data_IF_331401615888
#
_entry.id   IF_331401615888
#
_cell.length_a   1.000
_cell.length_b   1.000
_cell.length_c   1.000
_cell.angle_alpha   90.00
_cell.angle_beta   90.00
_cell.angle_gamma   90.00
#
_symmetry.space_group_name_H-M   'P 1'
#
loop_
_entity.id
_entity.type
_entity.pdbx_description
1 polymer ?
#
# COMPACT_ATOMS: atom_id res chain seq x y z
N UNK A 1 7.53 7.18 4.24
CA UNK A 1 6.61 6.38 5.34
C UNK A 1 6.80 5.10 5.66
N UNK A 2 6.59 4.40 5.00
CA UNK A 2 6.48 2.69 5.35
C UNK A 2 8.48 2.34 6.05
N UNK A 3 9.19 2.94 5.71
CA UNK A 3 10.65 2.79 6.40
C UNK A 3 10.65 3.33 7.65
N UNK A 4 9.61 4.45 8.03
CA UNK A 4 9.64 5.26 9.48
C UNK A 4 8.26 4.18 9.77
N UNK A 5 7.55 3.47 9.46
CA UNK A 5 6.62 2.64 10.38
C UNK A 5 7.46 1.29 10.60
N UNK A 6 8.44 0.86 9.66
CA UNK A 6 9.48 -0.19 10.10
C UNK A 6 10.40 0.09 10.86
N UNK A 7 11.05 1.58 11.40
CA UNK A 7 11.88 2.16 12.56
C UNK A 7 10.75 1.96 13.67
N UNK A 8 9.77 2.67 13.85
CA UNK A 8 8.53 2.28 14.94
C UNK A 8 8.41 1.00 15.51
N UNK A 9 8.43 -0.12 14.68
CA UNK A 9 8.20 -1.27 15.19
C UNK A 9 9.43 -1.96 15.43
N UNK A 10 10.78 -1.30 14.98
CA UNK A 10 11.67 -1.48 15.24
C UNK A 10 12.50 -1.38 16.67
N UNK A 11 12.10 0.33 17.04
CA UNK A 11 12.47 0.96 18.23
C UNK A 11 11.24 1.07 19.62
N UNK A 12 10.04 1.33 18.73
CA UNK A 12 9.05 1.62 19.95
C UNK A 12 9.18 0.90 21.18
N UNK A 13 9.20 1.79 22.26
CA UNK A 13 8.80 0.99 23.55
C UNK A 13 7.65 0.95 23.87
N UNK A 14 6.56 1.40 23.20
CA UNK A 14 4.77 1.80 23.55
C UNK A 14 4.50 -0.06 23.10
N UNK A 15 4.24 -0.20 24.18
CA UNK A 15 3.67 -1.78 24.13
C UNK A 15 2.29 -2.18 23.24
N UNK A 16 1.41 -0.80 23.78
CA UNK A 16 0.18 -0.62 22.62
C UNK A 16 0.17 -0.98 20.97
N UNK A 17 1.40 -0.06 20.80
CA UNK A 17 2.10 -0.29 19.28
C UNK A 17 2.49 -1.74 19.12
N UNK A 18 3.49 -2.40 19.67
CA UNK A 18 3.99 -3.75 19.33
C UNK A 18 3.76 -4.87 20.28
N UNK A 19 2.49 -4.83 21.24
CA UNK A 19 1.87 -6.16 21.75
C UNK A 19 1.77 -7.24 20.65
N UNK A 20 2.68 -8.31 20.66
CA UNK A 20 2.57 -9.43 20.30
C UNK A 20 3.39 -9.47 18.84
N UNK A 21 4.38 -8.38 18.69
CA UNK A 21 5.42 -8.48 17.59
C UNK A 21 6.80 -9.33 18.56
N UNK A 22 7.01 -10.18 17.83
CA UNK A 22 8.53 -10.97 18.65
C UNK A 22 9.43 -10.50 18.54
N UNK A 23 10.47 -10.25 19.43
CA UNK A 23 11.94 -9.71 19.18
C UNK A 23 12.68 -9.88 17.64
N UNK A 24 12.75 -11.19 17.66
CA UNK A 24 13.46 -11.57 15.75
C UNK A 24 12.71 -10.49 15.25
N UNK A 25 11.36 -10.32 14.74
CA UNK A 25 11.01 -9.56 13.61
C UNK A 25 10.98 -8.18 14.15
N UNK A 26 11.19 -7.71 15.59
CA UNK A 26 11.75 -6.24 15.80
C UNK A 26 13.31 -5.73 15.26
N UNK A 27 14.14 -6.98 15.21
CA UNK A 27 15.42 -6.98 14.96
C UNK A 27 15.37 -7.28 13.45
N UNK A 28 14.71 -7.69 12.69
CA UNK A 28 15.05 -8.07 11.31
C UNK A 28 14.13 -6.73 10.76
N UNK A 29 13.35 -5.87 11.40
CA UNK A 29 13.10 -4.52 11.08
C UNK A 29 14.06 -3.54 11.05
N UNK A 30 14.88 -3.57 12.24
CA UNK A 30 15.62 -2.93 12.36
C UNK A 30 16.81 -2.94 11.58
N UNK A 31 17.20 -4.40 11.02
CA UNK A 31 18.02 -4.44 9.68
C UNK A 31 17.69 -4.25 8.61
N UNK A 32 16.17 -4.66 8.29
CA UNK A 32 15.99 -3.98 7.07
C UNK A 32 15.48 -2.17 6.94
N UNK A 33 15.41 -1.39 7.84
CA UNK A 33 15.52 -0.04 7.80
C UNK A 33 16.96 0.17 7.73
N UNK A 34 17.93 -0.38 8.32
CA UNK A 34 19.58 0.23 8.20
C UNK A 34 19.81 -0.24 6.67
N UNK A 35 19.21 -1.59 5.93
CA UNK A 35 19.66 -1.51 4.68
C UNK A 35 18.45 -0.14 3.65
N UNK A 36 17.97 0.18 3.82
CA UNK A 36 16.78 0.77 3.19
C UNK A 36 17.94 2.74 3.03
N UNK A 37 18.32 2.65 4.70
CA UNK A 37 18.86 4.09 5.04
C UNK A 37 20.06 4.34 3.58
N UNK A 38 20.96 2.83 3.26
CA UNK A 38 22.04 3.05 2.42
C UNK A 38 21.64 2.97 0.60
N UNK A 39 19.82 2.83 0.28
CA UNK A 39 19.39 2.69 -1.08
C UNK A 39 18.20 3.29 -0.88
N UNK A 40 17.96 4.74 -0.20
CA UNK A 40 16.63 5.19 -0.65
C UNK A 40 16.59 6.40 -1.78
N UNK A 41 18.00 6.71 -2.40
CA UNK A 41 17.64 7.68 -3.14
C UNK A 41 16.66 7.64 -4.15
N UNK A 42 16.26 6.70 -4.80
CA UNK A 42 15.56 6.27 -5.83
C UNK A 42 13.68 5.88 -5.52
N UNK A 43 13.18 6.07 -4.28
CA UNK A 43 12.24 5.92 -3.56
C UNK A 43 11.15 6.41 -5.10
N UNK A 44 10.86 7.66 -5.60
CA UNK A 44 9.94 8.22 -6.51
C UNK A 44 10.53 7.47 -7.73
N UNK A 45 11.41 7.30 -8.09
CA UNK A 45 11.39 6.85 -9.36
C UNK A 45 10.88 5.00 -9.50
N UNK A 46 11.38 4.39 -8.71
CA UNK A 46 10.54 3.30 -8.36
C UNK A 46 9.08 3.36 -7.74
N UNK A 47 8.49 4.12 -7.14
CA UNK A 47 7.54 3.67 -6.87
C UNK A 47 6.60 4.39 -8.30
N UNK A 48 6.98 4.96 -9.21
CA UNK A 48 6.39 5.64 -10.10
C UNK A 48 6.40 4.49 -11.25
N UNK A 49 7.30 3.80 -11.47
CA UNK A 49 8.10 3.14 -12.34
C UNK A 49 7.17 2.00 -12.96
N UNK A 50 6.15 1.40 -12.41
CA UNK A 50 4.77 0.69 -12.80
C UNK A 50 3.82 1.89 -14.16
N UNK A 51 3.71 3.12 -13.91
CA UNK A 51 2.99 3.69 -14.35
C UNK A 51 3.47 4.36 -15.75
N UNK A 52 4.97 4.97 -15.04
CA UNK A 52 6.12 5.50 -16.41
C UNK A 52 6.38 4.44 -17.62
N UNK A 53 6.67 3.70 -17.12
CA UNK A 53 7.54 2.55 -17.88
C UNK A 53 7.13 1.13 -17.89
N UNK A 54 6.32 0.15 -16.88
CA UNK A 54 5.41 -0.83 -17.14
C UNK A 54 4.11 -0.63 -17.87
N UNK A 55 4.03 0.55 -17.91
CA UNK A 55 2.56 1.14 -18.35
C UNK A 55 1.39 -0.08 -18.43
N UNK A 56 1.11 -0.75 -17.47
CA UNK A 56 0.16 -1.69 -17.41
C UNK A 56 -1.40 -1.44 -16.44
N UNK A 57 -1.53 0.23 -16.48
CA UNK A 57 -2.55 0.42 -15.69
C UNK A 57 -3.83 -0.21 -16.17
N UNK A 58 -3.96 -0.34 -17.20
CA UNK A 58 -5.25 -1.37 -17.42
C UNK A 58 -5.43 -2.70 -16.92
N UNK A 59 -4.50 -3.23 -16.37
CA UNK A 59 -4.72 -4.90 -15.73
C UNK A 59 -3.74 -4.95 -14.24
N UNK A 60 -2.71 -4.56 -14.47
CA UNK A 60 -2.03 -4.76 -13.20
C UNK A 60 -1.83 -3.60 -12.17
N UNK A 61 -2.89 -2.42 -12.05
CA UNK A 61 -2.58 -1.97 -10.73
C UNK A 61 -4.49 -1.49 -10.69
N UNK A 62 -5.07 -2.64 -10.87
CA UNK A 62 -6.38 -2.55 -10.57
C UNK A 62 -6.75 -4.56 -10.55
N UNK A 63 -7.85 -4.61 -9.73
CA UNK A 63 -8.54 -5.39 -9.53
C UNK A 63 -10.17 -5.21 -9.80
N UNK A 64 -10.85 -5.43 -10.15
CA UNK A 64 -12.20 -5.21 -10.77
C UNK A 64 -13.02 -5.51 -9.72
N UNK A 65 -13.93 -5.00 -8.77
CA UNK A 65 -15.11 -5.89 -8.40
C UNK A 65 -16.54 -5.46 -8.78
N UNK A 66 -17.74 -6.40 -8.79
CA UNK A 66 -18.94 -5.58 -8.85
C UNK A 66 -19.92 -7.11 -8.31
N UNK A 67 -20.95 -6.24 -7.95
CA UNK A 67 -22.25 -7.29 -7.43
C UNK A 67 -22.59 -8.13 -8.24
N UNK A 68 -22.88 -9.27 -8.04
CA UNK A 68 -23.18 -10.06 -8.98
C UNK A 68 -23.80 -11.27 -8.16
N UNK A 69 -25.70 -11.29 -7.75
CA UNK A 69 -26.19 -12.65 -7.23
C UNK A 69 -25.93 -14.03 -7.84
N UNK A 70 -25.32 -14.26 -8.88
CA UNK A 70 -25.70 -15.40 -9.58
C UNK A 70 -23.81 -16.04 -9.62
N UNK A 71 -22.91 -14.98 -8.79
CA UNK A 71 -21.48 -15.55 -8.45
C UNK A 71 -21.51 -16.28 -7.59
N UNK A 72 -20.24 -16.89 -7.98
CA UNK A 72 -19.59 -18.23 -7.04
C UNK A 72 -18.55 -17.73 -6.02
N UNK A 73 -17.92 -16.44 -6.02
CA UNK A 73 -17.08 -15.57 -5.02
C UNK A 73 -18.05 -14.64 -4.17
N UNK A 74 -18.31 -15.08 -2.47
CA UNK A 74 -19.09 -14.75 -1.84
C UNK A 74 -17.70 -14.60 -0.50
N UNK A 75 -17.04 -15.25 -0.22
CA UNK A 75 -16.25 -15.51 0.81
C UNK A 75 -15.43 -13.90 0.85
N UNK A 76 -15.16 -13.09 2.21
CA UNK A 76 -13.99 -12.33 2.15
C UNK A 76 -13.29 -12.98 3.09
N UNK A 77 -11.48 -13.10 2.93
CA UNK A 77 -11.15 -12.94 3.99
C UNK A 77 -10.72 -12.46 5.40
N UNK A 78 -9.95 -12.88 5.90
CA UNK A 78 -9.82 -12.37 7.66
C UNK A 78 -8.26 -11.02 7.23
N UNK A 79 -8.72 -9.95 7.26
CA UNK A 79 -7.00 -8.78 7.52
C UNK A 79 -7.06 -8.88 8.86
N UNK A 80 -5.41 -8.51 9.21
CA UNK A 80 -5.20 -8.56 10.85
C UNK A 80 -6.31 -7.78 11.54
N UNK A 81 -6.59 -7.87 12.72
CA UNK A 81 -7.33 -6.85 13.32
C UNK A 81 -7.08 -5.05 13.31
N UNK A 82 -5.58 -5.47 13.24
CA UNK A 82 -5.05 -4.31 13.04
C UNK A 82 -5.91 -2.73 11.45
N UNK A 83 -6.14 -3.69 10.89
CA UNK A 83 -6.75 -2.76 9.65
C UNK A 83 -7.71 -2.32 9.90
N UNK A 84 -7.73 -0.86 9.96
CA UNK A 84 -8.78 0.05 10.17
C UNK A 84 -9.90 -0.24 9.03
N UNK A 85 -10.06 -0.52 7.71
CA UNK A 85 -10.74 -0.08 6.48
C UNK A 85 -11.45 -1.91 6.77
N UNK A 86 -10.76 -2.97 7.04
CA UNK A 86 -11.42 -3.64 7.36
C UNK A 86 -11.90 -3.84 8.71
N UNK A 87 -11.68 -3.24 10.21
CA UNK A 87 -12.57 -3.09 11.14
C UNK A 87 -13.85 -2.10 10.84
N UNK A 88 -13.59 -1.37 10.01
CA UNK A 88 -14.68 -0.20 10.30
C UNK A 88 -15.62 -1.14 8.86
N UNK A 89 -15.71 -1.99 7.65
CA UNK A 89 -16.80 -2.57 6.93
C UNK A 89 -17.35 -3.93 7.66
N UNK A 90 -16.66 -3.94 8.55
CA UNK A 90 -17.59 -5.41 9.31
C UNK A 90 -18.36 -4.95 10.79
N UNK A 91 -17.82 -3.52 10.95
CA UNK A 91 -18.62 -3.07 12.24
C UNK A 91 -19.60 -2.60 11.89
N UNK A 92 -19.96 -1.63 10.41
CA UNK A 92 -20.90 -1.09 9.72
C UNK A 92 -21.53 -1.97 9.33
N UNK A 93 -21.32 -3.23 8.96
CA UNK A 93 -21.92 -3.95 7.98
C UNK A 93 -22.68 -3.43 6.90
N UNK A 94 -21.17 -3.10 5.97
CA UNK A 94 -21.58 -2.84 4.69
C UNK A 94 -22.64 -3.65 3.68
N UNK A 95 -23.72 -3.06 2.79
CA UNK A 95 -24.67 -3.74 2.27
C UNK A 95 -24.25 -4.60 1.49
N UNK A 96 -22.53 -4.96 0.89
CA UNK A 96 -22.19 -5.78 -0.15
C UNK A 96 -21.16 -6.57 0.78
N UNK A 97 -21.02 -6.63 2.17
CA UNK A 97 -19.72 -7.78 2.76
C UNK A 97 -20.69 -9.22 2.96
N UNK A 98 -19.82 -10.01 2.36
CA UNK A 98 -20.48 -11.15 2.22
C UNK A 98 -22.02 -11.26 1.07
N UNK A 99 -21.77 -10.32 0.15
CA UNK A 99 -22.52 -10.53 -0.79
C UNK A 99 -21.65 -10.89 -2.09
N UNK A 100 -22.57 -12.06 -3.15
CA UNK A 100 -21.54 -12.20 -4.13
C UNK A 100 -21.63 -10.92 -5.16
N UNK A 101 -19.83 -11.38 -5.52
CA UNK A 101 -19.56 -10.16 -6.56
C UNK A 101 -18.81 -11.27 -7.78
N UNK A 102 -18.66 -10.24 -8.51
CA UNK A 102 -17.66 -11.03 -9.98
C UNK A 102 -16.06 -10.39 -9.77
N UNK A 103 -15.26 -10.64 -10.41
CA UNK A 103 -14.04 -9.83 -10.70
C UNK A 103 -13.95 -9.98 -12.19
N UNK A 104 -14.14 -8.46 -12.62
CA UNK A 104 -14.21 -8.43 -14.29
C UNK A 104 -12.99 -8.25 -14.57
N UNK A 105 -11.98 -8.22 -13.77
CA UNK A 105 -10.32 -8.03 -14.56
C UNK A 105 -9.41 -7.15 -13.45
N UNK A 106 -8.43 -7.34 -13.79
CA UNK A 106 -7.01 -7.12 -13.13
C UNK A 106 -6.80 -7.98 -12.38
N UNK A 107 -5.36 -7.58 -12.04
CA UNK A 107 -4.20 -8.71 -11.80
C UNK A 107 -3.05 -7.85 -10.47
N UNK A 108 -3.81 -7.08 -9.87
CA UNK A 108 -2.53 -5.95 -8.92
C UNK A 108 -2.11 -6.78 -7.53
N UNK A 109 -3.42 -8.27 -7.10
CA UNK A 109 -2.19 -9.21 -5.95
C UNK A 109 -1.53 -9.91 -6.67
N UNK A 110 -1.64 -10.74 -7.76
CA UNK A 110 -0.67 -11.19 -8.57
C UNK A 110 0.83 -10.63 -8.79
N UNK A 111 0.83 -8.92 -9.29
CA UNK A 111 1.87 -8.34 -9.44
C UNK A 111 2.83 -8.24 -7.77
N UNK A 112 1.55 -8.15 -6.85
CA UNK A 112 2.09 -8.27 -5.29
C UNK A 112 3.08 -9.54 -4.66
N UNK A 113 2.53 -10.41 -5.33
CA UNK A 113 3.27 -11.40 -4.79
C UNK A 113 4.23 -11.71 -5.75
N UNK A 114 4.34 -11.83 -7.40
CA UNK A 114 5.70 -11.93 -8.11
C UNK A 114 6.70 -11.16 -7.50
N UNK A 115 6.44 -9.78 -7.58
CA UNK A 115 7.58 -8.90 -7.39
C UNK A 115 8.16 -9.47 -5.46
N UNK A 116 7.28 -9.47 -5.13
CA UNK A 116 7.62 -9.98 -3.66
C UNK A 116 8.76 -11.06 -4.25
N UNK A 117 8.15 -12.56 -4.47
CA UNK A 117 9.08 -13.55 -4.55
C UNK A 117 10.53 -13.12 -5.51
N UNK A 118 10.65 -12.34 -6.68
CA UNK A 118 11.30 -11.51 -7.37
C UNK A 118 12.03 -10.77 -6.36
N UNK A 119 11.98 -10.26 -5.33
CA UNK A 119 13.01 -9.65 -4.46
C UNK A 119 13.85 -10.57 -4.00
N UNK A 120 13.32 -11.40 -3.03
CA UNK A 120 14.15 -12.40 -2.89
C UNK A 120 14.66 -13.13 -3.87
N UNK A 121 14.64 -13.28 -5.03
CA UNK A 121 15.68 -13.90 -5.28
C UNK A 121 16.84 -13.24 -5.72
N UNK A 122 16.30 -11.83 -6.15
CA UNK A 122 17.67 -10.80 -6.27
C UNK A 122 18.39 -10.90 -5.02
N UNK A 123 18.15 -10.70 -3.98
CA UNK A 123 19.15 -10.89 -2.78
C UNK A 123 19.72 -12.40 -2.61
N UNK A 124 18.99 -13.53 -3.17
CA UNK A 124 20.01 -14.75 -3.56
C UNK A 124 21.20 -14.96 -4.53
N UNK A 125 20.91 -14.00 -5.81
CA UNK A 125 21.51 -13.98 -6.62
C UNK A 125 22.76 -12.78 -6.06
N UNK A 126 22.09 -11.86 -5.62
CA UNK A 126 23.52 -11.00 -4.87
C UNK A 126 24.32 -11.55 -4.03
N UNK A 127 23.78 -12.55 -3.14
CA UNK A 127 24.94 -12.96 -2.29
C UNK A 127 25.61 -14.17 -3.23
N UNK A 128 24.74 -15.11 -4.76
CA UNK A 128 25.83 -16.22 -4.62
C UNK A 128 26.70 -15.74 -5.72
N UNK A 129 25.87 -14.68 -6.54
CA UNK A 129 26.88 -14.78 -8.17
C UNK A 129 28.49 -13.75 -7.79
N UNK A 130 29.52 -13.77 -8.47
CA UNK A 130 30.28 -13.64 -8.62
C UNK A 130 30.44 -12.02 -9.12
N UNK A 131 31.15 -10.83 -8.22
CA UNK A 131 31.05 -9.59 -9.02
C UNK A 131 31.67 -9.62 -10.22
N UNK A 132 30.70 -8.93 -11.03
CA UNK A 132 30.77 -8.46 -12.79
C UNK A 132 30.22 -9.65 -13.68
N UNK A 133 29.69 -10.68 -12.48
CA UNK A 133 28.30 -10.96 -13.16
C UNK A 133 27.35 -10.73 -14.02
N UNK A 134 27.16 -10.77 -15.26
CA UNK A 134 26.09 -9.95 -16.00
C UNK A 134 24.79 -10.42 -15.15
N UNK A 135 24.44 -11.47 -14.42
CA UNK A 135 23.56 -11.87 -13.63
C UNK A 135 23.18 -11.27 -12.39
N UNK A 136 24.44 -10.70 -12.08
CA UNK A 136 24.22 -10.14 -10.44
C UNK A 136 23.53 -9.26 -10.64
N UNK A 137 22.92 -8.52 -9.33
CA UNK A 137 22.03 -7.79 -8.82
C UNK A 137 22.88 -6.42 -8.12
N UNK A 138 21.99 -5.92 -7.92
CA UNK A 138 23.29 -4.46 -6.74
C UNK A 138 21.51 -3.99 -5.72
N UNK A 139 21.65 -3.74 -4.71
CA UNK A 139 21.23 -3.20 -3.76
C UNK A 139 20.22 -2.26 -3.83
N UNK A 140 20.59 -1.33 -5.19
CA UNK A 140 19.95 -0.11 -5.50
C UNK A 140 19.09 -0.55 -6.16
N UNK A 141 19.29 -2.43 -7.12
CA UNK A 141 18.14 -2.95 -7.96
C UNK A 141 17.51 -3.55 -7.24
N UNK A 142 17.81 -3.98 -6.32
CA UNK A 142 16.84 -4.76 -4.96
C UNK A 142 15.85 -3.41 -4.45
N UNK A 143 16.69 -2.51 -3.87
CA UNK A 143 15.95 -1.28 -3.21
C UNK A 143 14.67 -0.79 -4.11
N UNK A 144 14.96 -0.60 -5.36
CA UNK A 144 13.60 -0.50 -6.51
C UNK A 144 12.63 -1.17 -6.63
N UNK A 145 13.43 -2.63 -6.81
CA UNK A 145 11.95 -3.39 -6.29
C UNK A 145 11.21 -3.11 -5.19
N UNK A 146 11.50 -3.12 -4.05
CA UNK A 146 10.58 -2.67 -2.69
C UNK A 146 9.58 -1.16 -2.87
N UNK A 147 10.56 -0.58 -4.16
CA UNK A 147 9.34 0.50 -4.21
C UNK A 147 8.75 0.34 -5.62
N UNK A 148 8.86 -0.25 -6.45
CA UNK A 148 7.61 -0.71 -7.63
C UNK A 148 6.94 -1.86 -6.79
N UNK A 149 6.98 -2.52 -5.63
CA UNK A 149 6.39 -3.63 -5.23
C UNK A 149 5.10 -2.63 -4.54
N UNK A 150 5.62 -1.48 -3.71
CA UNK A 150 4.79 -0.70 -2.85
C UNK A 150 3.98 0.46 -3.63
N UNK A 151 3.80 0.66 -4.92
CA UNK A 151 2.77 1.03 -5.97
C UNK A 151 1.70 0.08 -6.50
N UNK A 152 2.20 -1.54 -6.24
CA UNK A 152 0.98 -2.19 -6.59
C UNK A 152 0.25 -2.13 -5.32
N UNK A 153 0.86 -2.40 -4.17
CA UNK A 153 0.62 -2.29 -3.30
C UNK A 153 -0.54 -1.16 -2.64
N UNK A 154 -0.49 -0.16 -2.80
CA UNK A 154 -0.88 0.84 -3.06
C UNK A 154 -1.97 1.29 -3.74
N UNK A 155 -1.84 0.73 -4.79
CA UNK A 155 -2.90 0.39 -5.80
C UNK A 155 -4.05 -0.34 -4.93
N UNK A 156 -3.71 -1.61 -4.39
CA UNK A 156 -4.82 -2.15 -4.12
C UNK A 156 -5.64 -1.93 -2.72
N UNK A 157 -4.99 -0.50 -2.09
CA UNK A 157 -5.63 0.22 -0.94
C UNK A 157 -6.41 1.07 -1.73
N UNK A 158 -6.32 1.84 -2.64
CA UNK A 158 -6.81 2.63 -3.83
C UNK A 158 -8.90 1.92 -4.26
N UNK A 159 -9.30 2.61 -3.22
CA UNK A 159 -11.05 1.63 -3.61
C UNK A 159 -11.40 2.03 -4.69
N UNK A 160 -11.05 3.04 -5.41
CA UNK A 160 -11.26 2.85 -7.25
C UNK A 160 -10.62 2.33 -8.12
N UNK A 161 -9.39 1.61 -7.77
CA UNK A 161 -8.91 0.68 -8.35
C UNK A 161 -9.72 -0.86 -8.14
N UNK A 162 -10.45 -0.69 -6.88
CA UNK A 162 -11.00 -2.08 -6.84
C UNK A 162 -12.56 -2.11 -7.29
N UNK A 163 -13.36 -1.07 -7.50
CA UNK A 163 -14.37 -1.15 -7.94
C UNK A 163 -14.72 -0.64 -9.66
N UNK A 164 -15.74 -1.50 -10.41
CA UNK A 164 -15.92 -1.71 -11.60
C UNK A 164 -16.76 -0.48 -12.45
N UNK A 165 -16.97 0.46 -11.10
CA UNK A 165 -17.79 1.57 -11.69
C UNK A 165 -17.64 2.64 -12.52
N UNK A 166 -18.14 2.77 -13.44
CA UNK A 166 -17.85 3.85 -14.66
C UNK A 166 -16.77 5.15 -14.13
N UNK A 167 -17.29 5.55 -12.80
CA UNK A 167 -16.77 6.80 -12.13
C UNK A 167 -15.18 6.04 -11.51
N UNK A 168 -14.88 5.17 -11.77
CA UNK A 168 -13.61 4.87 -11.33
C UNK A 168 -12.85 4.66 -12.08
N UNK A 169 -12.71 4.76 -13.17
CA UNK A 169 -11.95 4.58 -14.50
C UNK A 169 -11.53 6.44 -14.95
N UNK A 170 -10.04 6.70 -15.15
CA UNK A 170 -9.53 7.66 -15.79
C UNK A 170 -9.71 8.65 -15.00
N UNK A 171 -9.80 9.91 -15.80
CA UNK A 171 -8.84 11.10 -15.53
C UNK A 171 -10.29 11.85 -14.80
N UNK A 172 -11.11 11.29 -14.40
CA UNK A 172 -12.57 11.86 -13.79
C UNK A 172 -12.10 11.99 -12.17
N UNK A 173 -13.20 11.77 -11.62
CA UNK A 173 -13.20 11.61 -10.02
C UNK A 173 -12.02 10.87 -10.03
N UNK A 174 -11.69 9.97 -9.90
CA UNK A 174 -10.72 8.91 -9.99
C UNK A 174 -9.17 9.99 -9.98
N UNK A 175 -8.60 10.17 -11.27
CA UNK A 175 -7.74 11.00 -10.91
C UNK A 175 -7.67 12.17 -10.61
N UNK A 176 -8.40 12.95 -10.29
CA UNK A 176 -9.21 14.12 -9.33
C UNK A 176 -8.80 13.91 -7.81
N UNK A 177 -9.29 12.70 -7.33
CA UNK A 177 -8.56 11.83 -5.94
C UNK A 177 -7.08 12.13 -5.72
N UNK A 178 -6.78 11.20 -6.30
CA UNK A 178 -5.11 10.83 -6.26
C UNK A 178 -4.27 12.32 -6.67
N UNK A 179 -4.37 12.87 -7.22
CA UNK A 179 -4.23 14.56 -7.75
C UNK A 179 -4.22 15.37 -6.38
N UNK A 180 -5.61 14.93 -5.69
CA UNK A 180 -5.43 15.88 -4.52
C UNK A 180 -4.46 15.30 -3.37
N UNK A 181 -4.03 13.70 -3.19
CA UNK A 181 -3.00 12.88 -2.18
C UNK A 181 -1.71 13.61 -2.74
N UNK A 182 -1.63 13.62 -4.19
CA UNK A 182 0.05 14.34 -4.66
C UNK A 182 -0.12 16.02 -3.94
N UNK A 183 -1.20 16.49 -4.28
CA UNK A 183 -0.81 18.02 -3.91
C UNK A 183 -0.45 17.87 -2.18
N UNK A 184 -0.83 17.47 -1.51
CA UNK A 184 -0.94 17.46 -0.08
C UNK A 184 0.85 17.06 0.18
N UNK A 185 0.90 15.39 -0.35
CA UNK A 185 2.44 15.72 -0.45
C UNK A 185 3.69 16.67 -0.97
N UNK A 186 3.56 17.15 -1.99
CA UNK A 186 3.79 18.14 -3.05
C UNK A 186 4.31 19.30 -1.98
N UNK A 187 3.09 19.76 -0.97
CA UNK A 187 2.70 20.53 -0.39
C UNK A 187 4.07 20.48 0.82
N UNK A 188 3.85 18.88 1.15
CA UNK A 188 4.61 18.80 2.87
C UNK A 188 6.21 18.74 3.09
N UNK A 189 6.37 17.96 1.66
CA UNK A 189 7.81 17.65 1.25
C UNK A 189 8.94 18.28 0.45
N UNK A 190 10.01 18.84 0.64
CA UNK A 190 10.88 19.19 -0.55
C UNK A 190 11.23 18.01 -0.74
N UNK A 191 11.16 18.38 -2.39
CA UNK A 191 11.42 17.27 -3.42
C UNK A 191 12.03 18.53 -4.83
N UNK A 192 13.30 17.58 -5.08
CA UNK A 192 14.19 17.76 -5.60
C UNK A 192 13.31 17.41 -7.45
N UNK A 193 12.82 18.32 -7.59
CA UNK A 193 12.09 18.22 -8.85
C UNK A 193 12.86 17.64 -10.41
N UNK A 194 14.16 18.24 -10.06
CA UNK A 194 15.25 17.58 -11.10
C UNK A 194 15.84 16.35 -11.50
N UNK A 195 15.91 15.94 -10.10
CA UNK A 195 16.43 14.76 -10.19
C UNK A 195 15.41 13.90 -9.54
N UNK A 196 14.02 13.68 -9.42
CA UNK A 196 12.84 13.31 -9.12
C UNK A 196 13.42 12.70 -7.55
N UNK A 197 13.65 13.52 -6.64
CA UNK A 197 13.76 12.28 -5.22
C UNK A 197 13.20 13.36 -4.53
N UNK A 198 13.08 12.83 -3.19
CA UNK A 198 13.36 14.01 -1.83
C UNK A 198 14.41 14.38 -1.59
N UNK A 199 14.58 15.84 -0.77
CA UNK A 199 15.01 15.88 -0.13
C UNK A 199 15.65 15.57 0.99
N UNK A 200 16.26 14.77 1.76
CA UNK A 200 16.27 13.60 3.26
C UNK A 200 17.08 14.60 4.19
N UNK A 201 16.37 14.80 5.64
CA UNK A 201 16.57 15.16 7.06
C UNK A 201 17.87 14.84 7.44
N UNK A 202 18.34 14.43 8.46
CA UNK A 202 19.76 14.12 8.92
C UNK A 202 19.84 12.65 9.46
N UNK A 203 18.54 12.03 9.29
CA UNK A 203 18.08 11.19 10.17
C UNK A 203 17.89 10.29 8.37
N UNK A 204 17.73 10.66 7.11
CA UNK A 204 17.77 9.72 6.42
C UNK A 204 16.00 9.72 5.72
N UNK A 205 14.96 10.85 6.29
CA UNK A 205 13.74 10.51 5.92
C UNK A 205 13.20 11.65 4.97
N UNK A 206 12.32 12.34 4.38
CA UNK A 206 11.68 13.24 3.41
C UNK A 206 11.63 14.17 4.01
N UNK A 207 12.60 15.01 3.94
CA UNK A 207 12.67 16.71 4.18
C UNK A 207 10.99 17.74 4.62
N UNK A 208 10.72 17.77 5.44
CA UNK A 208 9.91 18.99 5.60
C UNK A 208 9.85 20.16 5.23
N UNK A 209 8.87 20.75 4.86
CA UNK A 209 8.52 22.20 3.95
C UNK A 209 7.20 22.49 5.13
N UNK A 210 6.51 22.44 4.50
CA UNK A 210 5.19 22.89 5.40
C UNK A 210 4.04 21.61 5.44
N UNK A 211 4.42 20.57 6.71
CA UNK A 211 3.48 19.65 6.56
C UNK A 211 1.91 20.01 6.60
N UNK A 212 1.25 19.20 5.50
CA UNK A 212 -0.14 19.19 5.75
C UNK A 212 -0.84 19.01 7.51
N UNK A 213 -2.12 19.15 7.48
CA UNK A 213 -2.88 18.38 8.75
C UNK A 213 -3.06 17.01 8.16
N UNK A 214 -3.40 16.82 7.03
CA UNK A 214 -3.30 15.36 6.31
C UNK A 214 -1.81 14.67 6.38
N UNK A 215 -1.08 15.37 5.69
CA UNK A 215 0.54 14.41 6.54
C UNK A 215 0.54 14.70 7.85
N UNK A 216 0.81 14.91 8.67
CA UNK A 216 0.76 15.29 10.18
C UNK A 216 -0.13 14.05 10.61
N UNK A 217 -1.25 13.61 10.39
CA UNK A 217 -2.65 12.54 10.83
C UNK A 217 -2.00 11.38 10.36
N UNK A 218 -1.22 11.12 9.01
CA UNK A 218 -1.34 10.28 8.19
C UNK A 218 0.28 9.60 9.08
N UNK A 219 1.39 10.61 9.51
CA UNK A 219 2.55 10.16 10.52
C UNK A 219 1.86 9.64 11.70
N UNK A 220 1.37 10.29 11.87
CA UNK A 220 0.31 10.13 13.71
C UNK A 220 -0.26 8.44 13.89
N UNK A 221 -0.75 8.09 12.87
CA UNK A 221 -1.63 7.00 12.85
C UNK A 221 -0.02 5.95 12.30
N UNK A 222 0.93 6.22 11.31
CA UNK A 222 1.81 5.42 11.48
C UNK A 222 3.05 4.85 12.70
N UNK A 223 2.90 5.86 13.35
CA UNK A 223 3.41 6.15 14.83
C UNK A 223 2.66 4.98 15.81
N UNK A 224 1.46 5.69 15.69
CA UNK A 224 0.31 5.38 16.93
C UNK A 224 -0.07 3.69 16.67
N UNK A 225 -0.07 3.24 15.21
CA UNK A 225 -1.53 2.21 15.21
C UNK A 225 -0.59 1.04 15.42
N UNK A 226 -1.31 0.05 16.10
CA UNK A 226 -0.86 -0.91 16.61
C UNK A 226 -0.75 -1.68 15.08
N UNK A 227 1.05 -2.72 15.17
CA UNK A 227 1.28 -3.82 14.41
C UNK A 227 0.98 -5.08 15.01
N UNK A 228 0.53 -5.95 13.88
CA UNK A 228 0.20 -6.92 14.07
C UNK A 228 1.27 -7.61 12.77
N UNK A 229 1.97 -8.60 13.13
CA UNK A 229 2.89 -8.92 11.86
C UNK A 229 2.28 -10.25 10.66
N UNK A 230 1.62 -10.81 10.90
CA UNK A 230 0.88 -11.92 10.43
C UNK A 230 -0.17 -11.54 9.41
N UNK A 231 -0.55 -12.58 8.43
CA UNK A 231 -1.36 -12.32 7.32
C UNK A 231 -2.81 -12.06 7.55
N UNK A 232 -3.12 -12.23 9.05
CA UNK A 232 -4.26 -12.27 9.17
C UNK A 232 -4.81 -13.80 8.98
N UNK A 233 -6.00 -14.23 9.10
CA UNK A 233 -6.80 -15.30 9.51
C UNK A 233 -7.25 -16.08 7.89
N UNK A 234 -6.46 -17.34 7.63
CA UNK A 234 -6.58 -17.58 6.01
C UNK A 234 -5.87 -17.34 5.45
N UNK A 235 -4.58 -16.38 5.62
CA UNK A 235 -3.76 -15.94 4.45
C UNK A 235 -2.45 -16.28 4.76
N UNK A 236 -1.92 -16.59 3.58
CA UNK A 236 -0.14 -17.41 3.97
C UNK A 236 0.65 -16.71 2.85
N UNK A 237 0.53 -15.89 2.20
CA UNK A 237 1.32 -15.31 1.50
C UNK A 237 0.68 -13.79 0.89
N UNK A 238 1.58 -13.16 0.15
CA UNK A 238 1.63 -11.49 0.00
C UNK A 238 0.22 -11.91 -1.21
N UNK A 239 -0.35 -12.72 -2.17
CA UNK A 239 -1.19 -12.99 -3.29
C UNK A 239 -2.90 -13.04 -2.14
N UNK A 240 -2.24 -13.82 -0.89
CA UNK A 240 -3.51 -13.85 0.00
C UNK A 240 -4.35 -12.85 0.05
N UNK A 241 -2.75 -11.95 1.06
CA UNK A 241 -3.20 -10.83 1.73
C UNK A 241 -3.37 -9.71 1.05
N UNK A 242 -3.22 -9.93 -0.24
CA UNK A 242 -3.43 -8.50 -1.14
C UNK A 242 -4.94 -8.49 -1.74
N UNK A 243 -5.32 -9.90 -1.86
CA UNK A 243 -6.51 -10.19 -2.73
C UNK A 243 -7.28 -9.87 -1.72
N UNK A 244 -7.26 -10.11 -0.40
CA UNK A 244 -8.29 -9.89 0.99
C UNK A 244 -8.55 -8.09 1.13
N UNK A 245 -7.26 -7.29 0.94
CA UNK A 245 -7.08 -6.11 0.70
C UNK A 245 -7.79 -5.66 -0.23
N UNK A 246 -7.57 -5.84 -1.46
CA UNK A 246 -8.30 -5.28 -2.30
C UNK A 246 -10.11 -5.63 -2.18
N UNK A 247 -10.77 -6.97 -1.50
CA UNK A 247 -11.51 -7.37 -1.48
C UNK A 247 -12.20 -5.94 -0.16
N UNK A 248 -11.61 -5.57 0.12
CA UNK A 248 -11.90 -4.56 1.23
C UNK A 248 -12.27 -3.37 0.64
N UNK A 249 -11.25 -3.25 -0.11
CA UNK A 249 -11.13 -1.33 -0.41
C UNK A 249 -12.21 -1.20 -1.59
N UNK A 250 -12.50 -2.79 -2.65
CA UNK A 250 -14.15 -2.44 -3.30
C UNK A 250 -15.23 -1.94 -2.18
N UNK A 251 -15.44 -3.12 -0.97
CA UNK A 251 -16.70 -2.68 -0.31
C UNK A 251 -16.72 -1.38 -0.07
N UNK A 252 -15.28 -0.93 0.25
CA UNK A 252 -15.41 0.43 1.35
C UNK A 252 -15.33 1.49 -0.03
N UNK A 253 -14.92 1.43 -1.30
CA UNK A 253 -15.37 2.38 -2.20
C UNK A 253 -17.04 2.70 -2.38
N UNK A 254 -18.08 1.08 -2.52
CA UNK A 254 -19.13 1.17 -2.36
C UNK A 254 -19.96 1.91 -0.93
N UNK A 255 -19.37 1.84 -0.05
CA UNK A 255 -19.63 2.14 1.40
C UNK A 255 -19.39 3.97 0.91
N UNK A 256 -18.05 4.17 0.51
CA UNK A 256 -17.72 5.83 0.55
C UNK A 256 -18.78 6.53 -0.84
N UNK A 257 -19.11 5.94 -1.59
CA UNK A 257 -19.37 6.49 -3.03
C UNK A 257 -20.84 5.41 -3.07
N UNK A 258 -21.92 6.34 -3.19
CA UNK A 258 -23.66 5.85 -3.24
C UNK A 258 -23.62 4.86 -4.63
N UNK A 259 -24.55 4.13 -5.16
CA UNK A 259 -24.78 3.69 -6.49
C UNK A 259 -25.30 4.56 -7.21
N UNK A 260 -26.03 5.40 -6.51
CA UNK A 260 -26.92 6.96 -7.00
C UNK A 260 -26.03 7.74 -8.04
N UNK A 261 -24.64 7.64 -7.38
CA UNK A 261 -23.83 8.34 -7.98
C UNK A 261 -23.10 8.35 -9.55
N UNK A 262 -23.00 8.86 -10.20
CA UNK A 262 -22.68 9.24 -12.04
C UNK A 262 -21.25 9.63 -11.91
N UNK A 263 -21.13 8.62 -13.42
CA UNK A 263 -19.70 9.23 -14.01
C UNK A 263 -19.71 10.41 -14.58
N UNK A 264 -21.30 10.81 -14.70
CA UNK A 264 -21.49 12.61 -15.13
C UNK A 264 -20.70 13.49 -14.33
N UNK A 265 -20.93 12.94 -13.00
CA UNK A 265 -20.84 13.96 -11.80
C UNK A 265 -19.19 14.44 -12.02
N UNK A 266 -19.25 15.83 -11.09
CA UNK A 266 -18.24 16.56 -10.60
C UNK A 266 -17.18 16.24 -9.49
N UNK A 267 -15.85 16.44 -9.87
CA UNK A 267 -15.55 16.30 -8.33
C UNK A 267 -16.16 17.26 -7.10
N UNK A 268 -16.70 18.60 -7.08
CA UNK A 268 -17.35 19.52 -6.55
C UNK A 268 -18.95 18.43 -6.05
N UNK A 269 -19.85 18.00 -6.58
CA UNK A 269 -20.62 17.12 -6.33
C UNK A 269 -20.41 15.58 -5.68
N UNK A 270 -19.06 15.37 -5.74
CA UNK A 270 -18.48 14.28 -5.00
C UNK A 270 -18.11 14.49 -3.98
N UNK A 271 -17.42 15.78 -3.49
CA UNK A 271 -17.53 16.41 -2.06
C UNK A 271 -18.67 16.16 -1.85
N UNK A 272 -19.82 16.96 -1.84
CA UNK A 272 -20.84 17.15 -1.53
C UNK A 272 -21.98 16.00 -0.94
N UNK A 273 -21.91 15.39 -2.38
CA UNK A 273 -22.80 14.56 -1.72
C UNK A 273 -22.48 13.17 -1.42
N UNK A 274 -21.31 12.32 -1.82
CA UNK A 274 -20.62 11.27 -0.87
C UNK A 274 -20.16 10.99 0.37
N UNK A 275 -20.00 9.95 1.20
CA UNK A 275 -19.28 9.76 2.60
C UNK A 275 -17.45 10.27 2.22
N UNK A 276 -17.00 9.43 0.97
CA UNK A 276 -15.95 9.81 0.77
C UNK A 276 -15.51 11.84 0.88
N UNK A 277 -16.27 12.39 -0.08
CA UNK A 277 -16.06 13.72 -0.17
C UNK A 277 -16.35 14.49 1.30
N UNK A 278 -17.17 14.02 2.21
CA UNK A 278 -17.37 14.73 3.31
C UNK A 278 -16.69 15.00 4.30
N UNK A 279 -15.78 13.61 4.10
CA UNK A 279 -14.96 13.27 5.33
C UNK A 279 -13.91 13.02 4.63
N UNK A 280 -13.55 13.45 3.50
CA UNK A 280 -11.96 13.24 2.58
C UNK A 280 -10.94 13.14 3.70
N UNK A 281 -10.85 13.74 4.13
CA UNK A 281 -9.56 13.70 5.35
C UNK A 281 -9.22 12.40 5.98
N UNK A 282 -10.42 12.44 6.53
CA UNK A 282 -10.35 11.05 7.27
C UNK A 282 -10.58 9.44 6.60
N UNK A 283 -11.18 9.82 5.73
CA UNK A 283 -11.11 8.60 5.06
C UNK A 283 -9.97 7.94 4.14
N UNK A 284 -8.95 9.31 3.84
CA UNK A 284 -7.51 9.26 3.21
C UNK A 284 -6.80 8.90 3.62
N UNK A 285 -7.04 9.40 5.17
CA UNK A 285 -5.94 8.80 6.62
C UNK A 285 -5.97 7.12 6.78
N UNK A 286 -7.05 7.00 6.63
CA UNK A 286 -7.51 5.39 6.76
C UNK A 286 -6.83 4.49 5.75
N UNK A 287 -6.86 5.21 4.24
CA UNK A 287 -6.30 4.70 3.44
C UNK A 287 -4.82 4.42 3.64
N UNK A 288 -4.09 5.72 3.45
CA UNK A 288 -2.61 5.67 3.66
C UNK A 288 -1.94 4.95 4.76
N UNK A 289 -2.57 4.84 5.79
CA UNK A 289 -2.17 3.96 7.08
C UNK A 289 -2.35 2.25 6.86
N UNK A 290 -3.43 2.43 6.38
CA UNK A 290 -3.59 0.96 6.18
C UNK A 290 -2.62 0.13 4.86
N UNK A 291 -2.74 1.41 3.76
CA UNK A 291 -1.10 0.74 2.99
C UNK A 291 0.17 0.85 3.47
N UNK A 292 0.39 2.08 4.20
CA UNK A 292 1.67 1.67 4.88
C UNK A 292 1.90 0.88 5.86
N UNK A 293 0.95 0.23 6.67
CA UNK A 293 1.39 -0.77 7.44
C UNK A 293 1.37 -2.02 6.52
N UNK A 294 0.34 -1.84 5.35
CA UNK A 294 0.98 -3.33 4.50
C UNK A 294 2.73 -3.61 3.80
N UNK A 295 2.60 -2.43 3.14
CA UNK A 295 4.15 -2.43 3.23
C UNK A 295 4.68 -2.27 3.74
N UNK A 296 5.12 -1.99 5.31
CA UNK A 296 5.83 -2.61 6.05
C UNK A 296 5.81 -3.87 6.18
N UNK A 297 4.78 -4.79 6.76
CA UNK A 297 4.25 -5.78 6.51
C UNK A 297 5.07 -6.64 5.38
N UNK A 298 4.38 -6.48 4.53
CA UNK A 298 5.20 -7.11 3.11
C UNK A 298 6.72 -7.13 3.10
N UNK A 299 7.27 -6.10 2.93
CA UNK A 299 8.49 -5.78 3.30
C UNK A 299 9.63 -6.98 4.43
N UNK A 300 8.61 -6.80 5.44
CA UNK A 300 9.40 -7.58 5.98
C UNK A 300 9.13 -8.74 6.42
N UNK A 301 8.25 -9.69 5.20
CA UNK A 301 7.77 -10.62 5.22
C UNK A 301 9.05 -11.02 4.05
N UNK A 302 8.95 -10.31 2.90
CA UNK A 302 9.87 -10.79 1.84
C UNK A 302 11.45 -10.66 2.39
N UNK A 303 11.78 -9.59 3.61
CA UNK A 303 12.91 -9.54 4.25
C UNK A 303 13.36 -10.91 5.27
N UNK A 304 12.40 -11.32 5.51
CA UNK A 304 12.77 -12.18 6.86
C UNK A 304 13.57 -14.01 5.94
N UNK A 305 12.05 -13.96 4.68
CA UNK A 305 11.92 -14.85 3.90
C UNK A 305 13.49 -15.31 4.10
N UNK A 306 14.23 -14.07 2.38
CA UNK A 306 15.59 -14.02 2.07
C UNK A 306 16.61 -14.29 3.71
N UNK A 307 16.10 -13.74 4.86
CA UNK A 307 17.47 -13.88 5.71
C UNK A 307 17.16 -15.58 6.84
N UNK A 308 16.02 -15.88 6.58
CA UNK A 308 15.93 -17.59 6.62
C UNK A 308 16.69 -18.37 5.78
N UNK A 309 16.34 -17.97 4.12
CA UNK A 309 17.58 -18.58 3.49
C UNK A 309 19.13 -18.75 3.03
N UNK A 310 19.67 -17.73 4.12
CA UNK A 310 20.76 -17.45 4.95
C UNK A 310 21.53 -18.62 6.06
N UNK A 311 20.46 -19.54 6.37
CA UNK A 311 21.13 -19.56 7.87
C UNK A 311 21.05 -21.36 6.82
#
# INVERSE_FOLDING_TARGET
MAIKRLEVIASTEDASVVKGVSDSVRAEAKALVKWFKDYRDFVIEGAWYPDDVFKDMGSSHIVKYRPSEDSAYSAFGKLPSTHTIFQKMTKVKSPLLEKPYVIEGGNCADRCESISHSIVDNFKMLHREERGCPIATTGNHIAMRFFILSHYIADCHMPLHCDARPFSDGKGIHGAIEKKWEDQVNKSYKIDKANNRFFYDPDGYPLHLNPTQFVLDVEHDVETRKYAHGWGTGNNNTWDFMSVVSQYSYVFSYYLIPETFKNTQTIQEFMEQTEWGRDFDKYSVMIFGDAIDSLARIWLHVWIKFRNWLK
#
